data_IF_335868127202
#
_entry.id   IF_335868127202
#
_cell.length_a   1.000
_cell.length_b   1.000
_cell.length_c   1.000
_cell.angle_alpha   90.00
_cell.angle_beta   90.00
_cell.angle_gamma   90.00
#
_symmetry.space_group_name_H-M   'P 1'
#
loop_
_entity.id
_entity.type
_entity.pdbx_description
1 polymer ?
#
# COMPACT_ATOMS: atom_id res chain seq x y z
N UNK A 1 7.07 -2.06 -17.13
CA UNK A 1 6.13 -1.69 -17.54
C UNK A 1 6.35 0.04 -18.35
N UNK A 2 6.06 0.90 -19.28
CA UNK A 2 5.87 1.89 -19.46
C UNK A 2 5.32 2.64 -19.10
N UNK A 3 5.15 3.89 -19.28
CA UNK A 3 4.44 4.97 -17.95
C UNK A 3 3.52 5.22 -18.99
N UNK A 4 3.12 4.92 -20.07
CA UNK A 4 2.07 5.00 -20.50
C UNK A 4 0.88 4.12 -20.56
N UNK A 5 1.54 2.65 -20.05
CA UNK A 5 0.56 2.14 -19.45
C UNK A 5 0.13 2.23 -17.98
N UNK A 6 1.17 2.90 -17.37
CA UNK A 6 0.96 3.00 -15.70
C UNK A 6 0.15 3.77 -15.47
N UNK A 7 -0.64 5.15 -16.64
CA UNK A 7 -1.21 6.50 -16.63
C UNK A 7 -2.32 5.54 -16.83
N UNK A 8 -2.78 4.40 -17.85
CA UNK A 8 -4.28 3.74 -18.43
C UNK A 8 -4.45 2.91 -16.96
N UNK A 9 -3.49 2.22 -16.65
CA UNK A 9 -4.19 1.26 -15.13
C UNK A 9 -4.31 2.12 -14.24
N UNK A 10 -3.86 3.74 -13.44
CA UNK A 10 -3.89 4.31 -12.70
C UNK A 10 -5.47 4.88 -12.87
N UNK A 11 -5.55 5.22 -14.29
CA UNK A 11 -7.06 5.84 -14.85
C UNK A 11 -7.92 4.99 -14.48
N UNK A 12 -7.84 3.59 -15.06
CA UNK A 12 -8.91 2.49 -14.49
C UNK A 12 -9.40 1.99 -13.24
N UNK A 13 -8.08 2.15 -12.37
CA UNK A 13 -8.38 2.47 -10.84
C UNK A 13 -9.28 3.55 -10.35
N UNK A 14 -8.92 4.96 -11.01
CA UNK A 14 -9.95 5.70 -10.26
C UNK A 14 -11.39 5.98 -10.58
N UNK A 15 -11.50 5.32 -11.77
CA UNK A 15 -12.62 4.80 -12.53
C UNK A 15 -13.57 3.59 -11.81
N UNK A 16 -13.03 2.50 -11.19
CA UNK A 16 -13.61 1.51 -10.59
C UNK A 16 -12.85 1.78 -9.08
N UNK A 17 -12.75 2.79 -8.39
CA UNK A 17 -12.46 3.05 -7.50
C UNK A 17 -13.44 2.26 -6.21
N UNK A 18 -12.65 0.93 -5.39
CA UNK A 18 -12.73 0.60 -3.89
C UNK A 18 -12.05 1.06 -2.96
N UNK A 19 -12.56 1.76 -2.38
CA UNK A 19 -11.95 1.91 -0.64
C UNK A 19 -11.38 0.51 0.29
N UNK A 20 -11.42 -0.60 0.01
CA UNK A 20 -11.29 -1.55 0.30
C UNK A 20 -10.08 -2.49 -0.32
N UNK A 21 -10.46 -2.13 -2.14
CA UNK A 21 -9.18 -2.86 -2.79
C UNK A 21 -8.28 -1.43 -3.17
N UNK A 22 -8.52 -0.67 -3.03
CA UNK A 22 -7.70 0.82 -3.62
C UNK A 22 -6.15 0.20 -3.64
N UNK A 23 -5.48 -0.01 -2.43
CA UNK A 23 -4.10 -0.35 -1.46
C UNK A 23 -3.99 -1.06 -3.52
N UNK A 24 -4.59 -2.51 -3.34
CA UNK A 24 -4.22 -3.94 -3.85
C UNK A 24 -4.32 -2.94 -5.37
N UNK A 25 -5.42 -2.28 -6.19
CA UNK A 25 -5.26 -2.52 -6.90
C UNK A 25 -4.52 -1.29 -7.60
N UNK A 26 -3.41 -0.28 -6.56
CA UNK A 26 -2.53 0.55 -6.96
C UNK A 26 -1.53 -0.26 -7.44
N UNK A 27 -1.31 -1.25 -6.41
CA UNK A 27 0.18 -2.08 -6.58
C UNK A 27 -0.29 -2.79 -7.94
N UNK A 28 -1.38 -3.27 -8.48
CA UNK A 28 -1.35 -3.83 -9.67
C UNK A 28 -1.38 -2.72 -10.59
N UNK A 29 -1.88 -1.85 -10.91
CA UNK A 29 -1.51 -0.35 -11.73
C UNK A 29 -0.03 -0.24 -11.29
N UNK A 30 1.08 -0.48 -10.59
CA UNK A 30 2.34 -0.47 -10.78
C UNK A 30 3.37 -1.37 -11.48
N UNK A 31 2.64 -2.86 -11.86
CA UNK A 31 2.91 -3.62 -12.17
C UNK A 31 3.45 -4.53 -11.44
N UNK A 32 3.19 -4.96 -10.04
CA UNK A 32 3.19 -5.91 -8.93
C UNK A 32 1.90 -6.96 -9.14
N UNK A 33 2.78 -8.58 -9.64
CA UNK A 33 2.12 -9.51 -10.10
C UNK A 33 0.30 -9.80 -9.07
N UNK A 34 -0.68 -10.09 -10.17
CA UNK A 34 -1.94 -10.33 -9.14
C UNK A 34 -1.49 -11.58 -8.00
N UNK A 35 -0.79 -12.35 -8.26
CA UNK A 35 -0.77 -13.28 -7.13
C UNK A 35 0.44 -12.77 -6.14
N UNK A 36 1.22 -11.99 -6.40
CA UNK A 36 2.31 -11.67 -4.95
C UNK A 36 1.08 -10.42 -4.05
N UNK A 37 -0.30 -9.92 -4.68
CA UNK A 37 -1.04 -9.11 -4.22
C UNK A 37 -2.52 -9.98 -3.57
N UNK A 38 -2.78 -11.09 -4.36
CA UNK A 38 -3.71 -12.33 -3.42
C UNK A 38 -2.48 -12.68 -2.14
N UNK A 39 -1.49 -12.30 -2.04
CA UNK A 39 -0.56 -13.45 -1.15
C UNK A 39 -0.70 -11.95 -0.06
N UNK A 40 -0.47 -11.28 -0.58
CA UNK A 40 -0.07 -9.46 0.36
C UNK A 40 -1.89 -9.31 1.13
N UNK A 41 -2.85 -9.27 0.66
CA UNK A 41 -4.37 -9.62 0.93
C UNK A 41 -4.12 -10.66 1.86
N UNK A 42 -4.26 -11.88 1.81
CA UNK A 42 -4.06 -13.15 2.43
C UNK A 42 -3.06 -12.65 3.82
N UNK A 43 -2.27 -11.99 4.09
CA UNK A 43 -0.90 -11.57 5.09
C UNK A 43 0.03 -12.39 5.01
N UNK A 44 0.19 -13.15 3.85
CA UNK A 44 1.75 -14.20 3.77
C UNK A 44 2.72 -12.91 3.46
N UNK A 45 2.60 -11.69 2.95
CA UNK A 45 3.53 -10.64 2.01
C UNK A 45 3.28 -9.50 3.57
N UNK A 46 2.46 -9.61 3.70
CA UNK A 46 2.04 -8.30 4.97
C UNK A 46 3.20 -8.50 6.39
N UNK A 47 3.74 -7.66 6.28
CA UNK A 47 4.72 -7.72 7.50
C UNK A 47 4.36 -7.18 8.56
N UNK A 48 3.42 -6.29 8.06
CA UNK A 48 2.75 -6.06 9.69
C UNK A 48 1.49 -6.59 9.79
N UNK A 49 1.36 -6.78 11.45
CA UNK A 49 0.35 -7.79 11.90
C UNK A 49 -0.70 -6.87 13.00
N UNK A 50 -0.50 -5.60 12.42
CA UNK A 50 -1.48 -4.41 12.86
C UNK A 50 -2.85 -4.61 11.85
N UNK A 51 -4.15 -5.04 12.34
CA UNK A 51 -5.59 -4.49 11.48
C UNK A 51 -5.21 -3.25 10.70
N UNK A 52 -5.79 -3.09 9.91
CA UNK A 52 -5.63 -1.72 8.61
C UNK A 52 -4.64 -1.49 8.76
N UNK A 53 -3.21 -1.87 8.79
CA UNK A 53 -1.74 -1.89 8.20
C UNK A 53 -1.60 -2.78 7.21
N UNK A 54 -0.64 -2.30 5.91
CA UNK A 54 -0.52 -2.81 4.92
C UNK A 54 1.30 -2.42 4.76
N UNK A 55 2.20 -2.98 5.49
CA UNK A 55 3.54 -3.02 5.24
C UNK A 55 4.41 -4.37 4.29
N UNK A 56 4.32 -3.70 3.09
CA UNK A 56 5.15 -4.67 2.10
C UNK A 56 6.83 -3.76 1.95
N UNK A 57 7.48 -4.74 2.17
CA UNK A 57 9.14 -4.16 2.07
C UNK A 57 9.41 -3.83 0.43
N UNK A 58 10.40 -2.65 0.46
CA UNK A 58 10.00 -1.73 -0.86
C UNK A 58 8.93 -1.27 -1.81
N UNK A 59 7.76 -1.66 -1.08
CA UNK A 59 7.00 -1.37 -2.05
C UNK A 59 5.43 -0.31 -1.44
N UNK A 60 4.98 -0.56 -0.47
CA UNK A 60 4.33 0.43 0.17
C UNK A 60 4.25 -0.18 1.69
N UNK A 61 3.88 1.13 2.65
CA UNK A 61 3.22 1.17 3.58
C UNK A 61 2.07 2.12 3.99
N UNK A 62 0.90 1.44 3.95
CA UNK A 62 -0.42 1.65 4.23
C UNK A 62 -1.13 1.62 5.13
N UNK A 63 -1.81 2.66 5.78
CA UNK A 63 -2.72 2.47 7.47
C UNK A 63 -3.83 3.26 6.91
N UNK A 64 -5.13 2.89 7.49
CA UNK A 64 -6.31 3.08 7.66
C UNK A 64 -6.35 3.71 8.91
N UNK A 65 -6.52 5.27 9.14
CA UNK A 65 -6.85 5.78 10.20
C UNK A 65 -7.96 6.52 10.72
N UNK A 66 -8.38 7.00 11.34
CA UNK A 66 -8.82 7.73 11.51
C UNK A 66 -8.80 9.10 11.83
N UNK A 67 -9.99 10.53 11.24
CA UNK A 67 -9.13 11.64 11.05
C UNK A 67 -8.59 12.32 11.76
N UNK A 68 -8.88 11.95 13.46
CA UNK A 68 -8.65 13.13 14.11
C UNK A 68 -6.91 12.70 14.78
N UNK A 69 -6.59 11.19 14.36
CA UNK A 69 -5.34 10.73 14.46
C UNK A 69 -3.89 10.75 13.35
N UNK A 70 -4.63 11.37 12.06
CA UNK A 70 -3.54 11.72 11.21
C UNK A 70 -2.44 11.82 11.28
N UNK A 71 -2.25 13.44 11.89
CA UNK A 71 -0.71 14.01 12.10
C UNK A 71 0.21 12.95 13.10
N UNK A 72 -0.86 12.89 14.44
CA UNK A 72 -0.12 11.78 15.04
C UNK A 72 0.74 10.71 14.91
N UNK A 73 -0.42 9.54 13.96
CA UNK A 73 0.43 8.59 12.71
C UNK A 73 1.19 8.64 11.90
N UNK A 74 1.25 9.89 11.32
CA UNK A 74 2.26 10.09 10.42
C UNK A 74 3.87 10.63 11.33
N UNK A 75 3.60 11.23 12.44
CA UNK A 75 4.90 11.14 12.99
C UNK A 75 5.16 10.05 13.91
N UNK A 76 4.72 8.93 13.96
CA UNK A 76 4.97 7.49 14.74
C UNK A 76 5.43 7.38 13.72
N UNK A 77 5.01 6.73 12.38
CA UNK A 77 5.43 5.96 11.00
C UNK A 77 6.99 6.56 10.83
N UNK A 78 7.05 8.03 10.92
CA UNK A 78 8.30 8.55 10.43
C UNK A 78 9.42 8.41 11.21
N UNK A 79 9.34 7.66 12.81
CA UNK A 79 10.28 7.08 13.74
C UNK A 79 9.93 5.85 13.73
N UNK A 80 9.50 4.69 12.98
CA UNK A 80 9.31 3.93 13.62
C UNK A 80 9.86 2.93 12.59
N UNK A 81 10.86 2.27 13.47
CA UNK A 81 12.27 1.46 13.07
C UNK A 81 11.50 -0.27 12.54
N UNK A 82 10.57 -0.61 12.21
CA UNK A 82 9.99 -1.35 11.72
C UNK A 82 9.32 -1.32 10.33
N UNK A 83 9.00 0.21 10.12
CA UNK A 83 8.82 0.70 8.82
C UNK A 83 9.92 1.37 8.17
N UNK A 84 10.68 1.97 8.68
CA UNK A 84 11.79 2.13 8.26
C UNK A 84 12.95 1.48 7.43
N UNK A 85 12.70 0.03 8.44
CA UNK A 85 14.30 -1.46 7.96
C UNK A 85 13.50 -1.98 6.93
N UNK A 86 12.09 -1.51 6.49
CA UNK A 86 11.98 -2.27 5.28
C UNK A 86 11.67 -1.02 3.87
N UNK A 87 11.76 0.01 3.94
CA UNK A 87 12.42 1.19 3.25
C UNK A 87 11.10 1.57 2.13
N UNK A 88 9.87 1.27 2.67
CA UNK A 88 8.73 1.48 1.61
C UNK A 88 9.11 2.56 0.76
N UNK A 89 8.48 2.05 -0.38
CA UNK A 89 8.57 3.53 -1.49
C UNK A 89 7.42 4.53 -1.31
N UNK A 90 6.53 4.29 -0.67
CA UNK A 90 5.29 4.87 -0.34
C UNK A 90 4.97 4.75 0.62
N UNK A 91 5.23 5.89 2.26
CA UNK A 91 4.96 5.61 3.68
C UNK A 91 4.26 7.14 3.92
#
# INVERSE_FOLDING_TARGET
MKSTEIKHNVQNLIDNFSKEEFVFDLLVAYGISKTSVTRLKKGDYNLSKVDGEILYKKKIFFKVEASDKLLSSIEDVSKEERILKQQPRFA
#
